data_IF_036493080733
#
_entry.id   IF_036493080733
#
_cell.length_a   1.000
_cell.length_b   1.000
_cell.length_c   1.000
_cell.angle_alpha   90.00
_cell.angle_beta   90.00
_cell.angle_gamma   90.00
#
_symmetry.space_group_name_H-M   'P 1'
#
loop_
_entity.id
_entity.type
_entity.pdbx_description
1 polymer ?
#
# COMPACT_ATOMS: atom_id res chain seq x y z
N UNK A 1 -19.68 -59.48 -31.88
CA UNK A 1 -19.52 -58.88 -30.68
C UNK A 1 -18.67 -57.54 -30.85
N UNK A 2 -19.55 -56.00 -30.94
CA UNK A 2 -18.88 -54.94 -30.75
C UNK A 2 -18.53 -54.40 -29.32
N UNK A 3 -17.12 -54.35 -29.56
CA UNK A 3 -16.64 -53.84 -28.47
C UNK A 3 -16.32 -51.89 -29.00
N UNK A 4 -17.05 -51.37 -27.69
CA UNK A 4 -17.24 -50.24 -27.53
C UNK A 4 -16.08 -49.80 -26.64
N UNK A 5 -15.27 -48.89 -27.63
CA UNK A 5 -13.87 -48.08 -26.18
C UNK A 5 -15.06 -46.64 -26.27
N UNK A 6 -14.61 -46.88 -24.85
CA UNK A 6 -15.48 -45.55 -24.17
C UNK A 6 -13.68 -45.09 -24.28
N UNK A 7 -13.39 -43.27 -24.85
CA UNK A 7 -12.79 -42.48 -24.64
C UNK A 7 -13.07 -41.37 -23.46
N UNK A 8 -12.52 -41.71 -22.38
CA UNK A 8 -12.46 -41.02 -21.07
C UNK A 8 -11.94 -39.74 -21.31
N UNK A 9 -12.72 -38.64 -21.87
CA UNK A 9 -11.73 -37.49 -21.86
C UNK A 9 -12.00 -36.63 -20.60
N UNK A 10 -10.64 -36.50 -20.29
CA UNK A 10 -9.86 -35.75 -19.21
C UNK A 10 -10.22 -34.07 -19.51
N UNK A 11 -10.97 -33.61 -19.14
CA UNK A 11 -10.85 -31.93 -19.06
C UNK A 11 -10.01 -31.60 -17.91
N UNK A 12 -8.91 -31.21 -18.27
CA UNK A 12 -7.70 -30.90 -17.52
C UNK A 12 -8.78 -29.13 -17.25
N UNK A 13 -8.98 -29.40 -15.94
CA UNK A 13 -9.70 -27.71 -15.77
C UNK A 13 -8.04 -27.23 -15.33
N UNK A 14 -7.72 -26.16 -16.10
CA UNK A 14 -6.35 -25.32 -15.88
C UNK A 14 -6.79 -24.32 -15.15
N UNK A 15 -7.05 -23.81 -13.78
CA UNK A 15 -7.53 -22.71 -12.86
C UNK A 15 -6.33 -22.01 -13.28
N UNK A 16 -6.42 -21.15 -14.43
CA UNK A 16 -6.16 -19.84 -14.02
C UNK A 16 -6.06 -18.79 -13.16
N UNK A 17 -4.95 -19.24 -11.78
CA UNK A 17 -4.43 -18.30 -10.52
C UNK A 17 -4.27 -16.89 -11.44
N UNK A 18 -5.75 -15.96 -11.51
CA UNK A 18 -5.97 -14.58 -11.51
C UNK A 18 -5.13 -13.61 -10.62
N UNK A 19 -3.73 -13.60 -11.15
CA UNK A 19 -3.01 -13.17 -10.18
C UNK A 19 -3.07 -11.46 -10.16
N UNK A 20 -4.41 -11.41 -9.25
CA UNK A 20 -5.35 -10.01 -8.39
C UNK A 20 -3.82 -8.85 -8.85
N UNK A 21 -4.24 -7.97 -9.67
CA UNK A 21 -3.23 -6.96 -9.37
C UNK A 21 -2.96 -6.31 -8.14
N UNK A 22 -1.93 -6.25 -8.20
CA UNK A 22 -1.46 -5.90 -6.80
C UNK A 22 -1.16 -4.00 -6.37
N UNK A 23 -2.83 -3.69 -6.37
CA UNK A 23 -3.11 -2.92 -5.71
C UNK A 23 -2.67 -2.19 -4.88
N UNK A 24 -2.62 -0.85 -4.44
CA UNK A 24 -2.06 0.03 -3.49
C UNK A 24 -3.63 0.21 -2.68
N UNK A 25 -3.32 0.73 -1.42
CA UNK A 25 -4.87 0.99 -1.23
C UNK A 25 -5.01 2.38 -1.68
N UNK A 26 -6.24 2.70 -2.25
CA UNK A 26 -6.89 4.16 -2.61
C UNK A 26 -8.55 4.10 -1.79
N UNK A 27 -9.06 5.39 -2.06
CA UNK A 27 -9.92 6.05 -1.53
C UNK A 27 -11.05 6.49 -2.69
N UNK A 28 -12.22 6.79 -2.93
CA UNK A 28 -13.15 7.43 -3.91
C UNK A 28 -12.88 6.54 -5.33
N UNK A 29 -13.58 7.37 -6.08
CA UNK A 29 -13.93 6.97 -7.54
C UNK A 29 -12.76 7.43 -8.17
N UNK A 30 -11.72 6.16 -9.06
CA UNK A 30 -10.71 6.49 -10.44
C UNK A 30 -10.61 7.52 -10.76
N UNK A 31 -12.14 7.76 -11.61
CA UNK A 31 -12.69 8.85 -12.11
C UNK A 31 -12.82 10.35 -11.62
N UNK A 32 -12.82 10.55 -10.54
CA UNK A 32 -12.81 11.56 -9.83
C UNK A 32 -11.70 12.66 -10.17
N UNK A 33 -12.55 14.06 -10.14
CA UNK A 33 -11.39 15.24 -10.51
C UNK A 33 -10.53 15.22 -10.63
N UNK A 34 -10.40 15.49 -9.32
CA UNK A 34 -8.94 15.33 -8.35
C UNK A 34 -8.15 13.92 -8.02
N UNK A 35 -7.04 13.55 -8.44
CA UNK A 35 -6.48 12.52 -8.23
C UNK A 35 -4.75 13.13 -7.59
N UNK A 36 -4.93 12.08 -6.56
CA UNK A 36 -4.34 12.73 -4.95
C UNK A 36 -3.56 11.76 -4.91
N UNK A 37 -1.79 11.35 -5.10
CA UNK A 37 -1.38 10.36 -4.56
C UNK A 37 -0.27 10.89 -2.93
N UNK A 38 -0.24 9.88 -2.48
CA UNK A 38 0.55 9.99 -1.31
C UNK A 38 1.65 8.87 -0.92
N UNK A 39 3.05 9.58 -1.53
CA UNK A 39 3.74 8.59 -1.23
C UNK A 39 4.75 8.31 0.37
N UNK A 40 4.24 7.21 0.80
CA UNK A 40 4.93 6.96 2.02
C UNK A 40 5.68 6.34 2.51
N UNK A 41 6.82 5.91 3.49
CA UNK A 41 6.87 5.40 4.30
C UNK A 41 6.75 5.12 5.72
N UNK A 42 6.88 3.45 6.00
CA UNK A 42 5.88 2.79 7.14
C UNK A 42 6.88 3.17 8.73
N UNK A 43 8.05 3.09 8.37
CA UNK A 43 9.22 3.76 9.01
C UNK A 43 9.24 5.41 9.24
N UNK A 44 8.64 6.08 8.93
CA UNK A 44 8.40 7.81 8.91
C UNK A 44 7.31 8.32 9.87
N UNK A 45 7.81 9.06 10.60
CA UNK A 45 6.58 9.26 11.87
C UNK A 45 5.97 10.21 11.02
N UNK A 46 5.83 11.34 9.96
CA UNK A 46 5.41 12.28 9.74
C UNK A 46 4.18 11.67 8.63
N UNK A 47 4.88 10.88 8.22
CA UNK A 47 3.57 9.75 7.45
C UNK A 47 2.44 9.03 8.31
N UNK A 48 2.77 8.29 9.23
CA UNK A 48 1.61 7.77 10.71
C UNK A 48 1.17 9.38 11.07
N UNK A 49 1.81 10.59 11.14
CA UNK A 49 1.00 11.59 11.70
C UNK A 49 -0.06 11.87 10.69
N UNK A 50 0.40 12.55 9.36
CA UNK A 50 -0.54 12.38 7.81
C UNK A 50 -1.55 11.00 7.87
N UNK A 51 -1.17 10.23 8.22
CA UNK A 51 -2.41 9.00 7.99
C UNK A 51 -3.48 9.21 9.35
N UNK A 52 -3.05 9.62 10.47
CA UNK A 52 -3.90 9.59 11.23
C UNK A 52 -4.79 10.95 11.75
N UNK A 53 -3.78 12.14 10.96
CA UNK A 53 -4.63 13.44 11.15
C UNK A 53 -5.23 14.36 10.05
N UNK A 54 -4.60 13.69 8.75
CA UNK A 54 -4.44 14.78 7.47
C UNK A 54 -5.76 13.86 6.54
N UNK A 55 -5.20 12.31 6.61
CA UNK A 55 -6.10 11.41 5.76
C UNK A 55 -7.48 11.19 5.69
N UNK A 56 -8.06 10.83 6.96
CA UNK A 56 -9.56 10.28 7.06
C UNK A 56 -10.23 12.36 6.95
N UNK A 57 -9.77 12.88 7.20
CA UNK A 57 -10.56 14.37 6.67
C UNK A 57 -10.37 14.23 4.91
N UNK A 58 -9.40 13.93 4.60
CA UNK A 58 -9.38 14.29 3.13
C UNK A 58 -10.49 13.11 2.36
N UNK A 59 -10.71 11.63 3.13
CA UNK A 59 -11.34 11.00 3.13
C UNK A 59 -12.40 11.58 3.32
N UNK A 60 -13.02 12.07 4.12
CA UNK A 60 -14.46 12.33 4.26
C UNK A 60 -15.20 13.59 3.64
N UNK A 61 -14.06 14.61 3.43
CA UNK A 61 -14.19 16.01 2.77
C UNK A 61 -14.80 15.59 1.59
N UNK A 62 -13.78 14.64 0.67
CA UNK A 62 -13.27 14.34 -0.83
C UNK A 62 -13.71 13.24 -1.40
N UNK A 63 -13.01 12.08 -1.16
CA UNK A 63 -13.15 10.81 -1.32
C UNK A 63 -14.59 10.34 -1.11
N UNK A 64 -14.94 10.30 -0.12
CA UNK A 64 -16.59 10.00 0.19
C UNK A 64 -17.54 10.32 -0.59
N UNK A 65 -17.30 11.36 -1.36
CA UNK A 65 -18.39 11.99 -2.25
C UNK A 65 -17.81 12.15 -3.60
N UNK A 66 -16.81 10.90 -3.76
CA UNK A 66 -16.14 10.55 -5.30
C UNK A 66 -15.71 12.51 -5.87
N UNK A 67 -15.14 13.42 -4.85
CA UNK A 67 -14.91 14.69 -6.14
C UNK A 67 -12.94 14.36 -5.82
N UNK A 68 -12.74 12.99 -5.26
CA UNK A 68 -11.56 13.00 -5.49
C UNK A 68 -11.13 11.32 -5.28
N UNK A 69 -9.75 11.04 -5.94
CA UNK A 69 -9.35 9.66 -5.61
C UNK A 69 -7.81 9.75 -5.02
N UNK A 70 -7.35 9.33 -4.21
CA UNK A 70 -6.39 9.01 -3.29
C UNK A 70 -5.65 7.55 -3.11
N UNK A 71 -4.91 7.70 -3.64
CA UNK A 71 -4.04 6.76 -3.89
C UNK A 71 -2.94 6.52 -2.98
N UNK A 72 -2.43 5.63 -1.37
CA UNK A 72 -1.63 5.22 -0.70
C UNK A 72 -0.12 4.79 -1.26
N UNK A 73 0.54 4.99 -1.84
CA UNK A 73 1.98 4.47 -2.73
C UNK A 73 3.60 4.26 -1.68
N UNK A 74 3.63 3.50 -2.45
CA UNK A 74 5.04 3.19 -1.22
C UNK A 74 5.87 3.79 -2.11
N UNK A 75 7.22 4.05 -0.50
CA UNK A 75 7.69 4.82 -1.13
C UNK A 75 9.09 4.59 0.27
N UNK A 76 9.46 3.13 0.16
CA UNK A 76 10.58 2.75 1.59
C UNK A 76 11.50 3.66 1.67
N UNK A 77 11.68 4.31 2.46
CA UNK A 77 12.88 4.86 3.04
C UNK A 77 14.49 4.08 3.16
N UNK A 78 13.99 2.95 3.77
CA UNK A 78 14.83 2.02 4.51
C UNK A 78 14.46 0.22 4.37
N UNK A 79 15.27 -0.58 4.60
CA UNK A 79 14.64 -1.95 4.71
C UNK A 79 13.93 -2.42 5.59
N UNK A 80 13.55 -1.77 6.63
CA UNK A 80 12.14 -2.18 7.67
C UNK A 80 11.08 -1.65 6.49
N UNK A 81 11.04 -0.24 6.40
CA UNK A 81 10.05 0.14 5.36
C UNK A 81 9.30 -0.94 4.44
N UNK A 82 10.67 -1.16 3.69
CA UNK A 82 10.33 -2.27 2.49
C UNK A 82 9.53 -3.61 2.90
N UNK A 83 10.15 -4.46 3.84
CA UNK A 83 9.74 -5.36 4.50
C UNK A 83 8.02 -5.23 4.90
N UNK A 84 7.89 -3.88 5.86
CA UNK A 84 6.31 -3.85 6.48
C UNK A 84 5.80 -3.99 5.02
N UNK A 85 5.96 -2.77 4.00
CA UNK A 85 5.04 -2.77 2.89
C UNK A 85 4.82 -3.81 1.89
N UNK A 86 6.20 -4.73 1.69
CA UNK A 86 5.84 -6.08 1.34
C UNK A 86 4.98 -7.06 1.84
N UNK A 87 4.72 -7.15 3.21
CA UNK A 87 4.04 -7.69 4.15
C UNK A 87 2.35 -7.29 4.21
N UNK A 88 2.36 -5.98 3.68
CA UNK A 88 0.72 -5.09 3.59
C UNK A 88 0.01 -5.38 2.18
N UNK A 89 1.31 -5.86 0.71
CA UNK A 89 0.72 -6.62 -0.21
C UNK A 89 -0.13 -7.96 0.23
N UNK A 90 0.89 -8.62 0.88
CA UNK A 90 -0.58 -9.95 1.62
C UNK A 90 -1.54 -9.95 2.20
N UNK A 91 -2.13 -8.68 3.11
CA UNK A 91 -2.58 -8.55 4.06
C UNK A 91 -3.99 -8.60 2.73
N UNK A 92 -5.18 -9.15 2.70
CA UNK A 92 -5.57 -9.36 2.13
C UNK A 92 -6.71 -8.15 2.20
N UNK A 93 -7.95 -7.90 1.90
CA UNK A 93 -9.06 -6.83 2.32
C UNK A 93 -8.83 -5.96 3.74
N UNK A 94 -7.84 -6.12 4.23
CA UNK A 94 -8.00 -5.16 5.54
C UNK A 94 -6.22 -3.89 5.27
N UNK A 95 -6.24 -3.83 4.85
CA UNK A 95 -5.08 -2.91 4.40
C UNK A 95 -4.46 -1.88 5.27
N UNK A 96 -5.80 -0.98 5.30
CA UNK A 96 -6.01 0.35 6.11
C UNK A 96 -5.97 -0.35 7.30
N UNK A 97 -6.58 -1.16 7.82
CA UNK A 97 -6.19 -1.81 9.32
C UNK A 97 -4.96 -2.28 9.29
N UNK A 98 -4.30 -2.86 8.78
CA UNK A 98 -2.74 -3.17 8.81
C UNK A 98 -1.96 -1.67 8.89
N UNK A 99 -2.36 -0.72 8.04
CA UNK A 99 -1.35 0.75 8.16
C UNK A 99 -1.76 1.40 9.54
N UNK A 100 -2.94 1.64 9.87
CA UNK A 100 -3.26 1.33 11.27
C UNK A 100 -2.49 0.90 12.45
N UNK A 101 -2.09 -0.35 12.55
CA UNK A 101 -1.55 -1.20 13.48
C UNK A 101 -0.04 -0.68 13.48
N UNK A 102 0.53 -0.70 11.73
CA UNK A 102 2.04 -0.26 11.58
C UNK A 102 2.26 0.89 12.09
N UNK A 103 1.60 2.19 11.47
CA UNK A 103 1.93 3.42 12.14
C UNK A 103 1.69 3.82 13.99
N UNK A 104 0.44 3.26 14.48
CA UNK A 104 0.12 3.01 15.69
C UNK A 104 1.00 2.36 16.20
N UNK A 105 2.06 1.35 16.07
CA UNK A 105 3.11 0.70 17.03
C UNK A 105 4.31 0.85 16.21
N UNK A 106 4.48 2.06 15.24
CA UNK A 106 5.47 1.98 14.78
C UNK A 106 7.18 2.30 15.38
N UNK A 107 7.22 2.69 16.86
CA UNK A 107 8.35 3.16 17.40
C UNK A 107 8.69 1.54 17.77
N UNK A 108 7.65 0.25 18.13
CA UNK A 108 8.02 -0.38 18.80
C UNK A 108 8.22 -1.99 17.66
N UNK A 109 8.32 -1.77 16.34
CA UNK A 109 8.66 -2.36 15.21
C UNK A 109 9.52 -2.01 14.23
N UNK A 110 9.93 -0.71 14.43
CA UNK A 110 11.04 -0.51 13.34
C UNK A 110 11.93 -0.12 14.02
N UNK A 111 12.16 0.52 15.63
CA UNK A 111 12.93 0.87 16.13
C UNK A 111 13.92 -0.69 16.91
N UNK A 112 14.17 -1.69 16.13
CA UNK A 112 14.71 -2.27 16.78
C UNK A 112 16.57 -2.66 15.80
N UNK A 113 16.81 -3.64 17.22
CA UNK A 113 18.17 -3.76 16.90
C UNK A 113 18.95 -3.91 15.98
N UNK A 114 18.34 -5.17 15.22
CA UNK A 114 18.71 -5.64 13.85
C UNK A 114 17.29 -5.89 12.91
N UNK A 115 17.78 -6.26 11.42
CA UNK A 115 16.51 -6.44 10.86
C UNK A 115 15.74 -7.55 10.91
N UNK A 116 16.25 -8.96 11.69
CA UNK A 116 15.72 -9.98 11.93
C UNK A 116 14.94 -9.89 13.45
N UNK A 117 15.00 -8.79 13.95
CA UNK A 117 14.32 -8.15 15.00
C UNK A 117 13.03 -7.79 14.59
N UNK A 118 13.58 -7.10 13.40
CA UNK A 118 12.35 -5.99 12.84
C UNK A 118 11.14 -7.27 12.05
N UNK A 119 11.74 -7.81 11.39
CA UNK A 119 11.33 -8.96 10.99
C UNK A 119 10.18 -9.71 11.69
N UNK A 120 10.41 -10.21 13.10
CA UNK A 120 10.04 -11.02 13.75
C UNK A 120 8.80 -10.35 14.55
N UNK A 121 8.68 -8.79 14.93
CA UNK A 121 8.08 -8.06 15.11
C UNK A 121 6.73 -7.66 14.06
N UNK A 122 7.21 -7.67 13.01
CA UNK A 122 6.38 -7.77 12.07
C UNK A 122 5.54 -9.13 11.70
N UNK A 123 5.88 -10.12 12.12
CA UNK A 123 5.51 -11.28 11.79
C UNK A 123 4.60 -11.63 13.01
N UNK A 124 4.66 -11.25 14.02
CA UNK A 124 3.67 -11.13 15.19
C UNK A 124 2.49 -10.61 14.80
N UNK A 125 2.74 -9.16 14.38
CA UNK A 125 1.66 -7.95 14.03
C UNK A 125 1.07 -8.71 12.67
N UNK A 126 1.35 -9.24 11.60
CA UNK A 126 0.63 -10.08 10.52
C UNK A 126 -0.43 -11.05 11.41
N UNK A 127 0.08 -12.06 11.96
CA UNK A 127 -1.08 -12.70 12.86
C UNK A 127 -2.43 -12.72 12.87
N UNK A 128 -2.07 -11.17 13.52
CA UNK A 128 -3.82 -10.13 13.43
C UNK A 128 -4.47 -10.41 12.19
N UNK A 129 -3.36 -10.12 11.15
CA UNK A 129 -4.52 -10.40 9.82
C UNK A 129 -4.42 -11.77 9.07
N UNK A 130 -4.22 -13.17 10.11
CA UNK A 130 -4.14 -14.27 9.65
C UNK A 130 -3.42 -14.74 8.81
N UNK A 131 -1.69 -14.06 8.52
CA UNK A 131 -1.15 -14.44 8.13
C UNK A 131 -0.36 -15.96 8.64
N UNK A 132 -0.47 -16.61 8.04
CA UNK A 132 0.84 -17.42 8.91
C UNK A 132 2.43 -17.38 8.79
N UNK A 133 2.99 -18.31 9.72
CA UNK A 133 4.70 -18.32 9.84
C UNK A 133 4.70 -18.17 8.62
N UNK A 134 4.60 -19.22 7.98
CA UNK A 134 4.89 -19.70 6.49
C UNK A 134 4.65 -18.48 5.10
N UNK A 135 3.63 -18.67 5.26
CA UNK A 135 2.88 -17.09 4.34
C UNK A 135 3.69 -15.99 4.35
N UNK A 136 4.48 -15.67 5.33
CA UNK A 136 4.90 -14.14 6.07
C UNK A 136 6.07 -14.22 5.37
N UNK A 137 7.08 -15.66 5.62
CA UNK A 137 8.13 -15.58 4.83
C UNK A 137 8.47 -16.16 3.27
N UNK A 138 7.08 -16.64 2.88
CA UNK A 138 6.99 -16.85 1.44
C UNK A 138 6.39 -15.12 1.00
N UNK A 139 5.64 -14.21 1.77
CA UNK A 139 5.65 -12.92 1.21
C UNK A 139 6.90 -12.25 1.24
N UNK A 140 7.84 -12.22 2.44
CA UNK A 140 8.99 -11.64 2.48
C UNK A 140 9.82 -11.82 1.55
N UNK A 141 10.00 -13.01 1.15
CA UNK A 141 10.67 -13.51 0.15
C UNK A 141 10.96 -13.03 -0.98
N UNK A 142 9.25 -12.55 -1.48
CA UNK A 142 8.63 -12.70 -2.94
C UNK A 142 9.11 -11.43 -3.72
N UNK A 143 9.97 -12.04 -5.00
CA UNK A 143 10.26 -11.07 -5.44
C UNK A 143 9.60 -10.30 -6.00
N UNK A 144 8.51 -10.76 -6.24
CA UNK A 144 7.61 -9.67 -7.39
C UNK A 144 6.95 -8.41 -6.59
N UNK A 145 6.58 -8.71 -5.57
CA UNK A 145 6.09 -7.78 -4.51
C UNK A 145 7.60 -7.22 -4.32
N UNK A 146 8.56 -7.86 -3.87
CA UNK A 146 9.94 -6.83 -3.73
C UNK A 146 9.82 -5.67 -5.05
N UNK A 147 9.90 -6.57 -5.90
CA UNK A 147 10.01 -5.11 -7.60
C UNK A 147 8.92 -4.56 -7.02
N UNK A 148 7.73 -4.68 -7.05
CA UNK A 148 6.45 -3.85 -7.24
C UNK A 148 6.76 -2.51 -6.09
N UNK A 149 6.81 -2.97 -4.90
CA UNK A 149 7.43 -1.78 -3.97
C UNK A 149 8.40 -0.60 -4.41
N UNK A 150 9.29 -1.68 -4.77
CA UNK A 150 10.58 -0.48 -5.28
C UNK A 150 9.82 0.40 -6.60
N UNK A 151 9.35 -0.45 -7.67
CA UNK A 151 8.64 0.30 -8.97
C UNK A 151 8.31 1.60 -7.98
N UNK A 152 7.55 1.63 -7.47
CA UNK A 152 6.47 2.96 -7.19
C UNK A 152 7.76 3.79 -6.28
N UNK A 153 8.53 3.51 -5.78
CA UNK A 153 9.79 4.47 -5.16
C UNK A 153 10.16 5.02 -6.50
N UNK A 154 10.87 4.17 -7.57
CA UNK A 154 11.41 4.38 -8.63
C UNK A 154 10.76 5.35 -9.40
N UNK A 155 9.37 4.73 -10.02
CA UNK A 155 8.18 6.31 -10.79
C UNK A 155 8.48 7.20 -9.87
N UNK A 156 8.09 7.53 -8.35
CA UNK A 156 7.74 8.61 -7.93
C UNK A 156 8.72 9.20 -7.81
N UNK A 157 10.32 9.00 -7.81
CA UNK A 157 11.47 9.57 -7.96
C UNK A 157 11.86 10.38 -9.57
N UNK A 158 11.40 9.34 -10.74
CA UNK A 158 11.32 9.56 -12.06
C UNK A 158 10.48 11.06 -12.40
N UNK A 159 9.29 10.87 -12.44
CA UNK A 159 8.32 11.33 -12.62
C UNK A 159 7.44 12.21 -11.81
N UNK A 160 7.96 12.66 -10.76
CA UNK A 160 7.65 13.78 -9.68
C UNK A 160 9.07 14.36 -8.55
N UNK A 161 10.14 13.90 -9.03
CA UNK A 161 10.95 13.92 -7.75
C UNK A 161 11.45 13.73 -6.39
N UNK A 162 10.17 12.92 -6.40
CA UNK A 162 9.86 12.52 -4.77
C UNK A 162 11.26 12.29 -4.35
N UNK A 163 11.56 12.47 -3.43
CA UNK A 163 12.89 12.59 -2.64
C UNK A 163 12.87 12.43 -0.66
N UNK A 164 11.59 12.52 -0.27
CA UNK A 164 10.95 12.74 0.81
C UNK A 164 9.84 12.18 1.40
N UNK A 165 8.96 11.69 2.16
CA UNK A 165 7.94 11.56 2.45
C UNK A 165 7.39 12.34 3.91
N UNK A 166 6.25 12.27 4.05
CA UNK A 166 5.22 12.02 2.78
C UNK A 166 5.44 12.97 2.56
N UNK A 167 5.08 12.63 0.85
CA UNK A 167 4.89 13.47 -0.65
C UNK A 167 3.43 13.36 -1.49
N UNK A 168 3.31 14.54 -1.29
CA UNK A 168 2.06 14.86 -2.25
C UNK A 168 1.77 15.11 -3.57
N UNK A 169 1.45 14.32 -4.40
CA UNK A 169 1.41 15.05 -6.03
C UNK A 169 -0.02 14.96 -6.17
N UNK A 170 -1.16 16.39 -6.42
CA UNK A 170 -2.39 16.52 -7.00
C UNK A 170 -2.33 16.28 -8.53
N UNK A 171 -2.86 15.97 -9.28
CA UNK A 171 -3.30 16.46 -10.78
C UNK A 171 -2.30 16.18 -11.52
N UNK A 172 -1.19 14.90 -11.24
CA UNK A 172 0.31 14.83 -11.52
C UNK A 172 1.47 16.02 -11.30
N UNK A 173 1.18 16.49 -10.30
CA UNK A 173 1.62 17.74 -9.97
C UNK A 173 2.44 17.91 -8.22
N UNK A 174 3.62 17.85 -8.27
CA UNK A 174 3.81 17.71 -6.69
C UNK A 174 3.55 19.10 -5.98
N UNK A 175 2.77 18.93 -4.84
CA UNK A 175 2.85 19.88 -3.69
C UNK A 175 3.27 20.21 -3.21
N UNK A 176 4.13 21.55 -2.95
CA UNK A 176 5.49 21.79 -1.63
C UNK A 176 4.86 22.57 -0.87
N UNK A 177 3.31 22.54 -0.34
CA UNK A 177 2.75 23.52 0.61
C UNK A 177 2.75 22.13 1.99
N UNK A 178 2.27 23.02 2.95
CA UNK A 178 1.56 22.65 4.34
C UNK A 178 1.12 21.43 3.85
N UNK A 179 1.80 20.31 4.85
CA UNK A 179 0.31 18.84 4.74
C UNK A 179 -0.64 18.72 5.78
N UNK A 180 -1.15 19.44 6.02
CA UNK A 180 -2.41 19.57 7.35
C UNK A 180 -3.12 20.03 6.29
N UNK A 181 -3.89 19.14 7.19
CA UNK A 181 -5.65 18.92 6.50
C UNK A 181 -6.14 20.79 6.04
N UNK A 182 -6.07 22.06 6.82
CA UNK A 182 -6.62 23.07 6.55
C UNK A 182 -6.11 24.01 5.22
N UNK A 183 -4.86 23.66 5.27
CA UNK A 183 -3.79 23.83 4.30
C UNK A 183 -4.10 23.54 2.70
N UNK A 184 -4.37 22.00 2.82
CA UNK A 184 -4.99 21.36 1.86
C UNK A 184 -6.05 21.46 1.47
N UNK A 185 -6.97 21.91 2.10
CA UNK A 185 -8.05 21.97 1.76
C UNK A 185 -8.16 23.13 1.06
N UNK A 186 -7.86 24.36 1.42
CA UNK A 186 -7.56 25.89 0.58
C UNK A 186 -6.78 25.44 -0.74
N UNK A 187 -6.01 24.48 -1.01
CA UNK A 187 -5.60 24.52 -2.30
C UNK A 187 -6.03 23.58 -3.02
N UNK A 188 -7.31 22.41 -2.41
CA UNK A 188 -8.15 21.27 -3.12
C UNK A 188 -9.37 22.16 -3.55
N UNK A 189 -10.25 22.80 -2.92
CA UNK A 189 -11.22 23.72 -3.00
C UNK A 189 -10.88 24.62 -4.18
N UNK A 190 -9.47 25.44 -4.95
CA UNK A 190 -9.64 25.69 -5.95
C UNK A 190 -9.40 25.09 -7.07
N UNK A 191 -9.29 23.97 -7.15
CA UNK A 191 -9.00 23.02 -8.11
C UNK A 191 -10.66 22.15 -8.77
N UNK A 192 -11.31 22.40 -7.18
CA UNK A 192 -13.27 22.03 -7.94
C UNK A 192 -13.61 22.96 -8.64
#
# INVERSE_FOLDING_TARGET
MKKIAITFLILLFTSDISFSKITGLSYGADNSKINLKVYSSLTCPHCAEFHFRTLPKLIEAYASKNMMYIEILDFPLDYPALNAAKIQKCVNNRQDEYLDIIYKTQSKWANAKNLDEVNNNLKKISTKFGISSSDFDKCLTNKNIEKNVLQSRINAQKNYNVNSTPTIVINKKKYSGPLEFDELKIFIDKLL
#
